data_IF_913350189256
#
_entry.id   IF_913350189256
#
_cell.length_a   1.000
_cell.length_b   1.000
_cell.length_c   1.000
_cell.angle_alpha   90.00
_cell.angle_beta   90.00
_cell.angle_gamma   90.00
#
_symmetry.space_group_name_H-M   'P 1'
#
loop_
_entity.id
_entity.type
_entity.pdbx_description
1 polymer ?
#
# COMPACT_ATOMS: atom_id res chain seq x y z
N UNK A 1 -44.66 -47.44 3.14
CA UNK A 1 -43.35 -46.87 2.46
C UNK A 1 -43.30 -45.54 2.95
N UNK A 2 -42.20 -45.73 3.47
CA UNK A 2 -41.69 -44.14 3.74
C UNK A 2 -41.62 -43.14 2.82
N UNK A 3 -41.96 -42.47 2.28
CA UNK A 3 -42.09 -41.11 1.44
C UNK A 3 -40.47 -40.95 1.91
N UNK A 4 -39.31 -40.69 1.32
CA UNK A 4 -38.33 -39.98 1.45
C UNK A 4 -38.21 -38.69 0.84
N UNK A 5 -39.15 -37.55 1.97
CA UNK A 5 -39.40 -35.86 1.20
C UNK A 5 -37.84 -35.61 1.96
N UNK A 6 -37.01 -35.31 0.87
CA UNK A 6 -35.47 -35.02 1.32
C UNK A 6 -35.90 -33.33 2.57
N UNK A 7 -35.79 -33.50 3.97
CA UNK A 7 -36.08 -32.44 4.81
C UNK A 7 -35.14 -30.90 3.87
N UNK A 8 -36.29 -30.20 3.79
CA UNK A 8 -36.13 -28.69 3.60
C UNK A 8 -34.59 -28.33 3.90
N UNK A 9 -34.29 -28.92 5.40
CA UNK A 9 -32.99 -28.52 5.97
C UNK A 9 -32.05 -28.96 5.30
N UNK A 10 -32.07 -30.22 5.15
CA UNK A 10 -31.12 -30.59 3.47
C UNK A 10 -30.73 -29.80 2.52
N UNK A 11 -31.98 -30.06 1.76
CA UNK A 11 -31.87 -29.02 0.63
C UNK A 11 -31.24 -27.58 1.06
N UNK A 12 -31.52 -26.73 1.75
CA UNK A 12 -30.97 -25.67 2.38
C UNK A 12 -29.65 -26.08 2.59
N UNK A 13 -28.52 -27.40 3.14
CA UNK A 13 -27.41 -27.28 3.09
C UNK A 13 -26.77 -27.66 2.43
N UNK A 14 -27.30 -28.40 1.21
CA UNK A 14 -26.66 -28.98 -0.07
C UNK A 14 -26.81 -27.58 -0.93
N UNK A 15 -28.03 -26.40 -0.88
CA UNK A 15 -27.51 -25.26 -1.46
C UNK A 15 -26.38 -24.65 -1.29
N UNK A 16 -26.11 -24.20 0.27
CA UNK A 16 -25.08 -24.04 0.64
C UNK A 16 -23.86 -24.22 0.31
N UNK A 17 -23.65 -25.60 0.65
CA UNK A 17 -22.20 -26.50 0.03
C UNK A 17 -22.33 -26.51 -1.35
N UNK A 18 -23.63 -26.00 -1.96
CA UNK A 18 -23.08 -25.84 -3.50
C UNK A 18 -22.66 -24.54 -4.26
N UNK A 19 -23.09 -23.29 -3.48
CA UNK A 19 -22.77 -22.18 -3.21
C UNK A 19 -21.30 -21.80 -2.66
N UNK A 20 -20.39 -22.84 -1.65
CA UNK A 20 -19.31 -22.47 -1.03
C UNK A 20 -18.11 -22.98 -2.26
N UNK A 21 -18.84 -24.04 -2.51
CA UNK A 21 -17.66 -24.99 -3.75
C UNK A 21 -17.75 -24.35 -5.07
N UNK A 22 -19.08 -23.36 -5.36
CA UNK A 22 -18.95 -22.77 -6.46
C UNK A 22 -18.07 -21.09 -6.49
N UNK A 23 -17.03 -21.24 -5.47
CA UNK A 23 -16.44 -19.86 -5.31
C UNK A 23 -15.24 -19.28 -6.55
N UNK A 24 -15.30 -18.43 -7.79
CA UNK A 24 -14.34 -18.57 -8.28
C UNK A 24 -13.58 -17.43 -7.56
N UNK A 25 -11.99 -17.37 -8.25
CA UNK A 25 -11.17 -16.34 -7.53
C UNK A 25 -11.74 -15.14 -8.45
N UNK A 26 -12.25 -13.86 -7.61
CA UNK A 26 -12.82 -12.93 -8.45
C UNK A 26 -11.18 -12.17 -7.75
N UNK A 27 -10.50 -11.54 -8.61
CA UNK A 27 -9.35 -10.91 -9.19
C UNK A 27 -9.77 -9.23 -8.79
N UNK A 28 -11.01 -8.72 -7.51
CA UNK A 28 -10.95 -7.76 -7.79
C UNK A 28 -10.52 -7.15 -6.64
N UNK A 29 -8.55 -6.54 -6.36
CA UNK A 29 -7.53 -6.15 -6.13
C UNK A 29 -7.46 -4.86 -4.93
N UNK A 30 -9.32 -5.06 -4.74
CA UNK A 30 -9.62 -4.34 -3.99
C UNK A 30 -10.57 -4.43 -2.52
N UNK A 31 -9.91 -5.68 -2.08
CA UNK A 31 -10.54 -6.19 -0.45
C UNK A 31 -9.58 -4.48 0.39
N UNK A 32 -10.85 -4.04 1.31
CA UNK A 32 -10.49 -2.82 1.68
C UNK A 32 -9.02 -3.31 2.64
N UNK A 33 -9.02 -4.13 3.06
CA UNK A 33 -7.68 -3.83 3.86
C UNK A 33 -6.34 -3.83 2.85
N UNK A 34 -6.37 -4.03 1.49
CA UNK A 34 -5.31 -3.83 0.65
C UNK A 34 -4.95 -2.30 0.22
N UNK A 35 -6.51 -1.85 0.20
CA UNK A 35 -6.56 -0.05 -0.37
C UNK A 35 -5.79 0.56 1.13
N UNK A 36 -5.76 -0.08 2.27
CA UNK A 36 -5.45 1.03 3.45
C UNK A 36 -4.07 0.41 3.34
N UNK A 37 -3.28 -0.46 3.29
CA UNK A 37 -1.97 -0.64 2.73
C UNK A 37 -1.55 0.10 1.91
N UNK A 38 -1.63 0.36 0.76
CA UNK A 38 -1.43 1.17 -0.09
C UNK A 38 -1.25 2.90 0.24
N UNK A 39 -2.64 3.42 0.86
CA UNK A 39 -2.39 4.59 1.16
C UNK A 39 -1.62 4.64 2.62
N UNK A 40 -0.84 3.66 3.47
CA UNK A 40 0.19 3.93 4.26
C UNK A 40 1.14 3.66 3.97
N UNK A 41 1.56 3.16 2.59
CA UNK A 41 3.04 3.04 2.05
C UNK A 41 3.19 3.98 1.19
N UNK A 42 1.95 4.59 0.65
CA UNK A 42 1.98 6.55 0.14
C UNK A 42 2.48 7.26 1.24
N UNK A 43 1.50 7.42 1.68
CA UNK A 43 1.69 8.03 2.98
C UNK A 43 3.05 8.44 3.80
N UNK A 44 3.08 7.13 4.00
CA UNK A 44 4.61 7.15 4.88
C UNK A 44 6.15 7.19 3.71
N UNK A 45 5.78 6.73 2.78
CA UNK A 45 6.64 7.23 1.86
C UNK A 45 6.88 8.61 1.43
N UNK A 46 6.05 9.61 1.45
CA UNK A 46 5.68 11.01 1.21
C UNK A 46 6.48 11.62 2.36
N UNK A 47 6.34 11.08 3.79
CA UNK A 47 6.44 11.57 5.25
C UNK A 47 8.04 11.20 5.48
N UNK A 48 8.47 10.36 4.76
CA UNK A 48 9.58 9.66 4.80
C UNK A 48 10.72 10.64 4.23
N UNK A 49 10.61 10.59 3.23
CA UNK A 49 11.01 11.71 1.94
C UNK A 49 11.40 13.16 1.93
N UNK A 50 10.25 13.52 2.56
CA UNK A 50 9.85 14.96 3.24
C UNK A 50 10.91 15.14 4.19
N UNK A 51 11.17 14.02 5.59
CA UNK A 51 11.80 14.27 6.25
C UNK A 51 13.41 13.87 6.01
N UNK A 52 13.54 13.04 5.20
CA UNK A 52 15.44 12.78 4.53
C UNK A 52 15.84 14.10 3.68
N UNK A 53 14.72 14.57 2.71
CA UNK A 53 15.07 16.24 2.08
C UNK A 53 15.47 17.01 3.56
N UNK A 54 14.86 17.26 4.61
CA UNK A 54 14.77 17.97 5.69
C UNK A 54 16.33 18.15 6.00
N UNK A 55 16.34 16.67 6.55
CA UNK A 55 17.76 16.58 7.01
C UNK A 55 18.73 16.51 6.65
N UNK A 56 19.02 16.14 4.96
CA UNK A 56 20.12 16.09 4.01
C UNK A 56 20.13 17.31 3.07
N UNK A 57 19.17 18.45 3.35
CA UNK A 57 18.93 19.39 2.38
C UNK A 57 20.68 20.32 2.13
N UNK A 58 21.54 19.76 3.21
CA UNK A 58 22.65 20.58 2.88
C UNK A 58 23.94 19.53 1.65
N UNK A 59 23.57 18.62 2.04
CA UNK A 59 23.97 17.06 1.50
C UNK A 59 23.67 17.01 0.03
N UNK A 60 22.15 17.58 -0.01
CA UNK A 60 21.70 17.50 -1.67
C UNK A 60 22.12 18.67 -1.99
N UNK A 61 22.42 19.58 -1.84
CA UNK A 61 22.54 20.97 -1.96
C UNK A 61 24.20 20.13 -2.75
N UNK A 62 25.08 20.52 -2.06
CA UNK A 62 26.73 19.93 -1.91
C UNK A 62 26.47 19.15 -3.53
N UNK A 63 25.98 17.72 -3.48
CA UNK A 63 26.41 16.72 -4.22
C UNK A 63 25.26 17.43 -5.46
N UNK A 64 24.96 18.35 -5.52
CA UNK A 64 24.51 19.31 -6.90
C UNK A 64 24.89 20.65 -7.10
N UNK A 65 26.15 20.74 -6.62
CA UNK A 65 27.35 21.64 -6.76
C UNK A 65 26.84 22.86 -6.04
N UNK A 66 26.40 23.02 -5.37
CA UNK A 66 25.77 24.24 -4.66
C UNK A 66 26.76 25.18 -3.24
N UNK A 67 27.99 24.26 -3.01
CA UNK A 67 28.98 24.05 -2.19
C UNK A 67 29.84 24.94 -2.78
N UNK A 68 29.68 26.29 -3.38
CA UNK A 68 31.30 26.67 -3.90
C UNK A 68 31.28 27.74 -2.45
N UNK A 69 32.71 27.53 -2.08
CA UNK A 69 33.16 28.30 -1.19
C UNK A 69 33.41 29.44 -1.47
N UNK A 70 32.55 30.58 -1.57
CA UNK A 70 33.01 32.03 -2.25
C UNK A 70 34.58 32.16 -1.72
N UNK A 71 35.47 32.48 -2.58
CA UNK A 71 36.73 32.57 -2.56
C UNK A 71 37.23 33.92 -1.80
N UNK A 72 37.52 34.26 -0.58
CA UNK A 72 37.36 35.70 -0.32
C UNK A 72 38.95 35.66 -0.99
N UNK A 73 38.75 36.89 -1.57
CA UNK A 73 39.71 38.25 -2.38
C UNK A 73 40.82 38.21 -1.38
N UNK A 74 41.75 38.45 -1.56
CA UNK A 74 43.05 38.86 -0.94
C UNK A 74 42.59 40.32 -1.18
N UNK A 75 42.40 40.70 0.14
CA UNK A 75 42.09 42.50 0.29
C UNK A 75 43.54 43.31 -0.05
N UNK A 76 44.03 43.27 -0.62
CA UNK A 76 45.40 43.33 -1.30
C UNK A 76 44.87 45.43 -1.17
N UNK A 77 46.07 45.40 -0.60
CA UNK A 77 46.63 47.13 0.40
C UNK A 77 47.58 47.21 -0.85
#
# INVERSE_FOLDING_TARGET
MPNKSVSATALIFVLVLALALGTRPAHAYLDPAAGSMILQVLLGGIAGLALFFRLFWRKVLAFFGADRPKKDAPEGR
#
